data_IF_518288306503
#
_entry.id   IF_518288306503
#
_cell.length_a   1.000
_cell.length_b   1.000
_cell.length_c   1.000
_cell.angle_alpha   90.00
_cell.angle_beta   90.00
_cell.angle_gamma   90.00
#
_symmetry.space_group_name_H-M   'P 1'
#
loop_
_entity.id
_entity.type
_entity.pdbx_description
1 polymer ?
#
# COMPACT_ATOMS: atom_id res chain seq x y z
N UNK A 1 16.31 -2.92 14.15
CA UNK A 1 15.76 -4.07 13.80
C UNK A 1 14.42 -2.83 12.53
N UNK A 2 14.23 -2.59 11.59
CA UNK A 2 13.45 -1.59 11.11
C UNK A 2 12.39 -2.13 10.19
N UNK A 3 10.95 -1.99 11.15
CA UNK A 3 9.38 -2.35 11.12
C UNK A 3 9.10 -2.26 9.59
N UNK A 4 9.46 -3.50 8.92
CA UNK A 4 9.00 -3.27 7.83
C UNK A 4 7.55 -3.52 7.49
N UNK A 5 7.07 -2.91 6.96
CA UNK A 5 5.21 -3.04 6.35
C UNK A 5 4.84 -2.76 5.36
N UNK A 6 4.42 -3.96 5.00
CA UNK A 6 4.20 -4.65 3.37
C UNK A 6 2.95 -3.83 2.52
N UNK A 7 3.51 -3.13 1.74
CA UNK A 7 2.51 -2.62 0.69
C UNK A 7 1.46 -3.06 -0.19
N UNK A 8 0.33 -2.52 -0.16
CA UNK A 8 -0.55 -3.26 -1.89
C UNK A 8 -0.64 -1.78 -2.43
N UNK A 9 -1.26 -2.26 -3.93
CA UNK A 9 -1.86 -1.16 -4.89
C UNK A 9 -2.83 -1.88 -5.21
N UNK A 10 -3.57 -1.13 -6.19
CA UNK A 10 -4.56 -1.32 -7.25
C UNK A 10 -5.06 -0.03 -8.68
N UNK A 11 -4.93 -0.21 -9.10
CA UNK A 11 -5.67 0.66 -10.61
C UNK A 11 -6.83 0.42 -10.49
N UNK A 12 -7.73 1.53 -10.91
CA UNK A 12 -9.43 1.61 -11.34
C UNK A 12 -9.72 2.04 -12.47
N UNK A 13 -9.79 1.04 -13.40
CA UNK A 13 -10.68 1.37 -15.08
C UNK A 13 -10.93 0.00 -15.48
N UNK A 14 -12.11 -0.32 -15.69
CA UNK A 14 -12.71 -1.65 -16.21
C UNK A 14 -13.72 -1.28 -17.25
N UNK A 15 -14.01 -2.21 -18.31
CA UNK A 15 -14.94 -2.33 -19.49
C UNK A 15 -15.02 -1.74 -20.20
N UNK A 16 -15.40 -2.13 -22.08
CA UNK A 16 -15.46 -0.89 -23.15
C UNK A 16 -17.10 -0.35 -22.95
N UNK A 17 -17.69 -0.40 -21.41
CA UNK A 17 -18.27 0.74 -20.94
C UNK A 17 -17.73 2.16 -20.40
N UNK A 18 -18.44 3.51 -21.22
CA UNK A 18 -17.55 4.76 -21.16
C UNK A 18 -17.40 5.24 -19.85
N UNK A 19 -17.02 4.53 -18.32
CA UNK A 19 -17.00 5.16 -17.22
C UNK A 19 -15.41 5.22 -17.13
N UNK A 20 -15.16 5.83 -17.43
CA UNK A 20 -13.45 6.87 -16.66
C UNK A 20 -14.03 6.26 -15.16
N UNK A 21 -13.74 5.52 -14.67
CA UNK A 21 -13.18 5.81 -13.15
C UNK A 21 -12.61 6.69 -12.52
N UNK A 22 -13.43 7.91 -12.07
CA UNK A 22 -13.21 9.47 -11.67
C UNK A 22 -12.72 9.71 -10.36
N UNK A 23 -12.61 7.84 -9.81
CA UNK A 23 -12.11 7.92 -8.37
C UNK A 23 -10.56 6.70 -8.10
N UNK A 24 -9.85 7.35 -8.14
CA UNK A 24 -8.69 6.21 -7.38
C UNK A 24 -9.08 6.08 -5.79
N UNK A 25 -9.29 4.99 -6.22
CA UNK A 25 -10.22 4.31 -5.12
C UNK A 25 -8.69 3.25 -4.72
N UNK A 26 -7.56 3.85 -4.39
CA UNK A 26 -6.20 2.99 -4.19
C UNK A 26 -6.40 2.88 -2.86
N UNK A 27 -5.40 1.86 -2.11
CA UNK A 27 -5.25 1.34 -1.28
C UNK A 27 -3.54 0.90 -0.62
N UNK A 28 -3.65 0.84 0.73
CA UNK A 28 -2.12 0.16 1.07
C UNK A 28 -2.64 -0.56 1.79
N UNK A 29 -1.77 -1.71 2.55
CA UNK A 29 -1.59 -2.17 3.60
C UNK A 29 -0.83 -2.07 4.38
N UNK A 30 -0.43 -2.58 5.62
CA UNK A 30 0.87 -2.51 6.30
C UNK A 30 0.72 -3.37 7.02
N UNK A 31 2.22 -4.57 7.57
CA UNK A 31 1.86 -5.17 8.09
C UNK A 31 2.96 -5.19 9.24
N UNK A 32 2.83 -5.11 10.48
CA UNK A 32 3.94 -5.49 11.89
C UNK A 32 4.26 -6.66 11.99
N UNK A 33 5.60 -7.02 11.55
CA UNK A 33 6.50 -8.26 11.99
C UNK A 33 7.00 -8.14 13.19
N UNK A 34 6.97 -7.22 14.23
CA UNK A 34 7.62 -7.28 15.62
C UNK A 34 6.42 -7.99 16.16
N UNK A 35 7.03 -7.91 17.81
CA UNK A 35 6.64 -8.41 19.08
C UNK A 35 5.85 -7.42 19.55
N UNK A 36 5.37 -6.40 19.25
CA UNK A 36 4.90 -5.18 20.11
C UNK A 36 4.05 -4.47 18.84
N UNK A 37 2.95 -3.53 19.81
CA UNK A 37 2.48 -2.72 18.91
C UNK A 37 3.38 -1.83 18.43
N UNK A 38 3.02 -1.20 17.05
CA UNK A 38 3.35 -0.22 16.28
C UNK A 38 2.22 1.36 16.70
N UNK A 39 2.40 2.58 16.76
CA UNK A 39 1.60 3.29 17.14
C UNK A 39 2.05 4.11 15.08
N UNK A 40 1.14 4.30 14.05
CA UNK A 40 0.86 5.31 13.34
C UNK A 40 0.92 6.30 13.07
N UNK A 41 0.41 7.54 14.23
CA UNK A 41 0.14 9.04 13.84
C UNK A 41 1.48 9.21 13.61
N UNK A 42 1.69 10.13 12.59
CA UNK A 42 2.80 11.19 11.79
C UNK A 42 3.66 10.54 11.00
N UNK A 43 3.43 8.76 10.48
CA UNK A 43 3.94 8.30 9.44
C UNK A 43 3.67 8.70 8.50
N UNK A 44 4.35 8.34 7.41
CA UNK A 44 4.24 9.29 5.98
C UNK A 44 4.04 8.22 4.85
N UNK A 45 2.99 8.19 3.86
CA UNK A 45 3.20 7.95 2.52
C UNK A 45 3.78 8.99 1.90
N UNK A 46 4.57 8.37 0.81
CA UNK A 46 5.17 9.35 -0.23
C UNK A 46 5.35 8.47 -1.47
N UNK A 47 4.89 8.82 -2.70
CA UNK A 47 4.95 8.07 -3.71
C UNK A 47 6.35 9.16 -4.90
N UNK A 48 6.20 8.98 -5.49
CA UNK A 48 6.74 9.28 -7.05
C UNK A 48 7.21 10.82 -6.89
N UNK A 49 6.04 11.15 -6.65
CA UNK A 49 5.81 13.16 -6.43
C UNK A 49 6.85 13.49 -5.51
N UNK A 50 6.68 12.69 -4.71
CA UNK A 50 7.53 13.41 -3.71
C UNK A 50 6.66 14.31 -2.38
N UNK A 51 5.27 14.06 -2.54
CA UNK A 51 3.96 14.94 -1.51
C UNK A 51 3.98 13.63 -0.76
N UNK A 52 3.84 14.14 0.63
CA UNK A 52 3.72 13.32 1.83
C UNK A 52 2.23 13.41 2.13
N UNK A 53 1.57 11.74 2.43
CA UNK A 53 0.35 11.58 3.06
C UNK A 53 0.75 10.99 4.23
N UNK A 54 0.21 12.38 5.01
CA UNK A 54 0.63 12.19 6.82
C UNK A 54 -0.84 11.28 7.27
N UNK A 55 -0.33 10.27 7.88
CA UNK A 55 -1.18 9.17 8.75
C UNK A 55 -1.83 10.28 10.24
N UNK A 56 -2.69 10.59 10.13
CA UNK A 56 -3.46 11.42 10.98
C UNK A 56 -4.56 10.27 11.78
N UNK A 57 -3.95 9.51 12.84
CA UNK A 57 -4.78 8.68 13.69
C UNK A 57 -3.64 8.10 14.75
N UNK A 58 -5.34 7.96 15.82
CA UNK A 58 -4.84 7.22 17.00
C UNK A 58 -4.20 5.73 16.87
N UNK A 59 -4.64 5.21 15.37
CA UNK A 59 -5.00 3.80 15.44
C UNK A 59 -3.05 3.44 15.24
N UNK A 60 -3.12 1.71 15.83
CA UNK A 60 -1.63 0.90 15.68
C UNK A 60 -2.16 -0.07 14.84
N UNK A 61 -1.30 -0.90 14.88
CA UNK A 61 -1.30 -2.32 14.41
C UNK A 61 -0.20 -3.05 15.60
N UNK A 62 -1.01 -3.78 15.84
CA UNK A 62 -0.93 -5.04 16.61
C UNK A 62 0.31 -5.95 16.01
N UNK A 63 0.87 -6.53 17.21
CA UNK A 63 1.99 -7.54 16.93
C UNK A 63 1.49 -8.55 15.83
N UNK A 64 2.28 -8.61 14.67
CA UNK A 64 1.76 -9.72 13.57
C UNK A 64 0.48 -9.75 12.89
N UNK A 65 0.23 -8.23 12.96
CA UNK A 65 -0.95 -8.02 12.83
C UNK A 65 -1.23 -6.96 11.28
N UNK A 66 -2.16 -6.50 10.66
CA UNK A 66 -2.44 -5.63 9.75
C UNK A 66 -3.41 -4.08 9.97
N UNK A 67 -3.22 -3.22 8.96
CA UNK A 67 -4.20 -2.42 8.94
C UNK A 67 -4.10 -1.32 7.43
N UNK A 68 -5.76 -1.20 7.01
CA UNK A 68 -5.66 -0.78 5.71
C UNK A 68 -5.55 0.60 6.08
N UNK A 69 -5.02 1.23 4.65
CA UNK A 69 -5.08 2.66 4.58
C UNK A 69 -5.94 2.91 2.94
N UNK A 70 -6.81 3.75 3.08
CA UNK A 70 -7.13 4.15 1.79
C UNK A 70 -7.64 5.51 1.68
N UNK A 71 -8.29 6.36 1.24
CA UNK A 71 -9.07 7.63 0.59
C UNK A 71 -10.20 7.92 1.48
N UNK A 72 -11.17 6.51 1.41
CA UNK A 72 -12.29 6.60 2.36
C UNK A 72 -12.85 4.98 2.44
N UNK A 73 -14.19 4.65 2.84
CA UNK A 73 -14.71 3.66 2.82
C UNK A 73 -15.26 3.18 1.73
N UNK A 74 -15.54 4.21 0.83
CA UNK A 74 -15.96 3.48 -0.42
C UNK A 74 -15.51 2.89 -1.68
N UNK A 75 -13.75 2.97 -0.95
CA UNK A 75 -12.86 2.41 -1.56
C UNK A 75 -12.93 0.76 -1.31
N UNK A 76 -13.79 0.01 0.02
CA UNK A 76 -13.89 -1.23 0.26
C UNK A 76 -15.36 -2.19 -0.42
N UNK A 77 -15.88 -0.72 -0.78
CA UNK A 77 -17.11 -1.36 -2.05
C UNK A 77 -16.33 -2.54 -3.21
N UNK A 78 -15.57 -2.37 -3.92
CA UNK A 78 -14.59 -3.16 -4.65
C UNK A 78 -13.70 -4.03 -4.70
N UNK A 79 -13.47 -4.80 -3.09
CA UNK A 79 -12.79 -5.91 -2.31
C UNK A 79 -13.73 -6.27 -1.54
N UNK A 80 -14.97 -6.89 -1.87
CA UNK A 80 -15.83 -8.21 -0.93
C UNK A 80 -15.16 -8.99 -0.06
N UNK A 81 -13.84 -9.39 -0.63
CA UNK A 81 -13.14 -10.45 0.06
C UNK A 81 -12.02 -9.24 1.47
N UNK A 82 -12.05 -8.07 1.50
CA UNK A 82 -11.49 -7.37 2.66
C UNK A 82 -11.91 -8.26 3.38
N UNK A 83 -10.71 -8.94 4.70
CA UNK A 83 -11.18 -9.46 6.21
C UNK A 83 -11.90 -7.91 6.79
N UNK A 84 -13.00 -8.52 7.55
CA UNK A 84 -14.39 -7.63 7.86
C UNK A 84 -13.71 -6.82 9.25
N UNK A 85 -12.92 -7.52 9.79
CA UNK A 85 -12.02 -7.26 11.08
C UNK A 85 -10.81 -6.26 10.69
N UNK A 86 -10.50 -5.75 9.67
CA UNK A 86 -9.21 -4.89 8.99
C UNK A 86 -9.87 -3.87 9.50
N UNK A 87 -8.88 -3.31 10.55
CA UNK A 87 -8.85 -1.51 10.64
C UNK A 87 -7.89 -0.99 9.82
N UNK A 88 -9.17 0.25 9.30
CA UNK A 88 -9.06 0.87 8.31
C UNK A 88 -7.98 2.06 8.78
N UNK A 89 -7.70 3.14 7.97
CA UNK A 89 -7.63 4.55 8.09
C UNK A 89 -7.62 5.19 7.07
N UNK A 90 -8.91 5.73 7.08
CA UNK A 90 -9.32 7.13 6.24
C UNK A 90 -8.64 8.26 6.04
N UNK A 91 -7.39 8.22 4.80
CA UNK A 91 -6.71 9.94 4.85
C UNK A 91 -7.98 10.84 4.49
N UNK A 92 -8.81 10.36 3.85
CA UNK A 92 -9.84 11.72 3.38
C UNK A 92 -8.95 12.27 1.91
N UNK A 93 -7.58 11.63 1.65
CA UNK A 93 -7.34 12.45 0.34
C UNK A 93 -6.73 11.14 -0.33
N UNK A 94 -6.43 11.49 -1.91
CA UNK A 94 -5.36 10.39 -2.12
C UNK A 94 -4.13 10.18 -1.68
N UNK A 95 -3.60 9.20 -1.97
CA UNK A 95 -2.14 8.60 -0.99
C UNK A 95 -0.99 9.72 -2.36
N UNK A 96 -0.63 10.54 -1.79
CA UNK A 96 -0.06 11.54 -3.22
C UNK A 96 0.09 11.48 -3.79
N UNK A 97 0.23 11.98 -4.91
CA UNK A 97 -0.40 12.09 -6.13
C UNK A 97 -1.59 11.13 -7.17
N UNK A 98 -1.86 9.84 -6.51
CA UNK A 98 -2.39 8.74 -6.93
C UNK A 98 -1.56 7.99 -7.03
N UNK A 99 -2.11 6.71 -7.18
CA UNK A 99 -0.55 5.62 -7.17
C UNK A 99 -0.59 5.17 -8.60
N UNK A 100 0.60 5.40 -9.54
CA UNK A 100 0.58 4.97 -11.00
C UNK A 100 0.64 3.64 -11.50
N UNK A 101 -0.27 3.71 -12.18
CA UNK A 101 0.09 1.85 -13.11
C UNK A 101 1.04 1.33 -13.87
N UNK A 102 1.33 2.80 -14.61
CA UNK A 102 2.80 2.46 -15.57
C UNK A 102 4.29 2.39 -15.05
N UNK A 103 4.25 2.86 -13.76
CA UNK A 103 5.73 3.07 -12.50
C UNK A 103 5.33 3.89 -11.91
N UNK A 104 5.10 3.50 -10.34
CA UNK A 104 5.17 4.60 -9.48
C UNK A 104 6.24 3.57 -8.57
N UNK A 105 6.29 4.32 -7.18
CA UNK A 105 7.13 4.25 -5.86
C UNK A 105 6.07 4.84 -4.71
N UNK A 106 6.46 3.83 -3.41
CA UNK A 106 6.10 3.99 -2.43
C UNK A 106 7.02 3.81 -1.29
N UNK A 107 7.39 4.83 -0.60
CA UNK A 107 7.76 4.99 0.56
C UNK A 107 7.43 5.13 1.81
N UNK A 108 7.45 4.47 2.62
CA UNK A 108 7.04 4.16 4.22
C UNK A 108 8.12 4.87 4.97
N UNK A 109 7.21 6.13 5.81
CA UNK A 109 8.47 7.02 6.92
C UNK A 109 7.80 6.96 7.66
N UNK A 110 8.59 7.30 9.38
CA UNK A 110 8.26 7.01 10.54
C UNK A 110 8.70 8.63 10.52
N UNK A 111 7.88 8.71 11.86
CA UNK A 111 7.33 10.47 12.69
C UNK A 111 8.62 11.47 12.04
N UNK A 112 9.92 10.86 12.76
CA UNK A 112 11.42 11.33 12.29
C UNK A 112 11.77 11.51 10.92
N UNK A 113 10.97 10.84 9.68
CA UNK A 113 10.99 11.13 8.35
C UNK A 113 12.31 10.03 7.97
N UNK A 114 12.75 9.18 8.30
CA UNK A 114 13.43 8.16 8.14
C UNK A 114 12.67 7.04 7.26
N UNK A 115 13.34 6.30 6.19
CA UNK A 115 12.57 5.22 5.60
C UNK A 115 12.64 4.12 6.17
N UNK A 116 11.38 3.27 6.57
CA UNK A 116 11.29 2.58 6.69
C UNK A 116 10.94 1.22 5.52
N UNK A 117 10.19 1.56 4.82
CA UNK A 117 10.40 0.23 4.30
C UNK A 117 9.74 1.16 2.51
N UNK A 118 9.78 0.64 1.63
CA UNK A 118 9.69 0.94 0.14
C UNK A 118 9.54 0.10 -0.63
N UNK A 119 8.57 0.34 -2.14
CA UNK A 119 8.49 -0.40 -3.11
C UNK A 119 8.47 0.37 -4.32
N UNK A 120 8.94 0.10 -5.52
CA UNK A 120 8.87 0.68 -6.92
C UNK A 120 8.20 -0.57 -7.70
N UNK A 121 7.57 0.14 -8.82
CA UNK A 121 6.78 -0.77 -9.58
C UNK A 121 6.91 -0.16 -11.43
N UNK A 122 6.89 -1.22 -12.08
CA UNK A 122 6.77 -0.99 -13.61
C UNK A 122 7.64 0.14 -13.50
N UNK A 123 7.62 1.10 -14.59
CA UNK A 123 8.54 1.75 -15.12
C UNK A 123 9.64 3.06 -13.80
N UNK A 124 8.91 2.97 -12.84
CA UNK A 124 9.77 3.76 -11.71
C UNK A 124 11.10 2.68 -11.59
N UNK A 125 12.26 2.87 -11.54
CA UNK A 125 13.18 1.96 -11.73
C UNK A 125 14.27 2.87 -10.32
N UNK A 126 13.96 3.61 -9.52
CA UNK A 126 14.49 4.19 -8.36
C UNK A 126 14.83 3.60 -6.99
N UNK A 127 13.56 2.69 -6.91
CA UNK A 127 13.71 1.53 -5.92
C UNK A 127 14.54 0.26 -6.12
N UNK A 128 14.41 -0.35 -7.28
CA UNK A 128 15.15 -1.38 -7.47
C UNK A 128 15.01 -1.25 -9.41
N UNK A 129 15.81 -1.71 -10.15
CA UNK A 129 16.54 -1.99 -11.15
C UNK A 129 16.79 -3.19 -11.48
N UNK A 130 16.16 -4.43 -11.88
CA UNK A 130 14.28 -4.24 -12.53
C UNK A 130 13.86 -3.88 -11.33
N UNK A 131 12.38 -3.07 -11.56
CA UNK A 131 11.52 -2.53 -10.43
C UNK A 131 10.53 -3.80 -10.32
N UNK A 132 9.38 -3.51 -9.67
CA UNK A 132 8.27 -4.75 -9.82
C UNK A 132 7.21 -4.71 -10.77
N UNK A 133 7.24 -5.83 -11.62
CA UNK A 133 6.62 -5.80 -12.65
C UNK A 133 5.13 -5.38 -12.77
N UNK A 134 4.63 -4.06 -13.60
CA UNK A 134 3.17 -3.87 -13.15
C UNK A 134 2.26 -4.80 -13.18
N UNK A 135 1.42 -4.64 -12.20
CA UNK A 135 0.44 -5.74 -12.42
C UNK A 135 -1.04 -5.47 -12.87
N UNK A 136 -1.95 -6.38 -13.29
CA UNK A 136 -3.30 -6.11 -13.90
C UNK A 136 -3.97 -5.11 -12.99
N UNK A 137 -5.14 -4.18 -13.74
CA UNK A 137 -6.08 -4.38 -12.92
C UNK A 137 -6.78 -5.20 -11.94
N UNK A 138 -7.14 -5.12 -10.69
CA UNK A 138 -7.88 -5.64 -9.72
C UNK A 138 -6.60 -6.54 -8.97
N UNK A 139 -5.46 -6.19 -9.19
CA UNK A 139 -4.41 -7.56 -8.36
C UNK A 139 -3.92 -6.34 -7.49
N UNK A 140 -2.83 -7.37 -6.79
CA UNK A 140 -1.99 -5.98 -5.77
C UNK A 140 -0.56 -6.52 -6.01
N UNK A 141 0.53 -5.62 -5.23
CA UNK A 141 1.53 -6.15 -5.27
C UNK A 141 1.68 -6.50 -3.83
N UNK A 142 2.33 -7.60 -3.26
CA UNK A 142 2.48 -7.76 -2.02
C UNK A 142 3.81 -9.02 -1.79
N UNK A 143 3.87 -8.52 -0.22
CA UNK A 143 5.01 -9.67 -0.04
C UNK A 143 4.78 -11.34 0.12
N UNK A 144 5.45 -11.94 -0.32
CA UNK A 144 4.78 -13.42 -0.16
C UNK A 144 5.90 -14.26 0.10
N UNK A 145 6.26 -14.79 1.46
CA UNK A 145 5.31 -15.06 2.62
C UNK A 145 4.85 -13.80 3.42
N UNK A 146 3.84 -13.68 4.51
CA UNK A 146 3.56 -12.10 4.81
C UNK A 146 5.22 -11.60 5.73
N UNK A 147 5.67 -10.65 5.56
CA UNK A 147 6.72 -10.41 6.24
C UNK A 147 8.01 -10.52 5.65
N UNK A 148 8.11 -11.17 4.46
CA UNK A 148 9.12 -11.76 3.88
C UNK A 148 9.71 -10.26 3.18
N UNK A 149 10.55 -9.97 3.86
CA UNK A 149 11.97 -9.14 3.31
C UNK A 149 12.92 -8.87 3.14
N UNK A 150 13.49 -8.92 1.75
CA UNK A 150 15.15 -8.98 1.81
C UNK A 150 15.40 -8.07 1.46
N UNK A 151 15.04 -6.90 1.18
CA UNK A 151 14.98 -5.69 0.05
C UNK A 151 15.58 -5.92 -0.86
N UNK A 152 14.40 -6.60 -1.42
CA UNK A 152 14.98 -7.04 -3.02
C UNK A 152 13.46 -7.53 -3.50
N UNK A 153 13.67 -6.93 -5.43
CA UNK A 153 12.21 -6.71 -5.74
C UNK A 153 11.52 -8.27 -6.06
N UNK A 154 12.07 -9.66 -5.63
CA UNK A 154 11.46 -10.86 -5.61
C UNK A 154 10.79 -10.98 -4.74
N UNK A 155 11.06 -10.45 -3.53
CA UNK A 155 10.28 -10.49 -2.30
C UNK A 155 8.50 -10.43 -2.50
N UNK A 156 8.42 -9.38 -3.87
CA UNK A 156 6.74 -9.10 -4.90
C UNK A 156 6.33 -9.68 -5.31
N UNK A 157 5.09 -9.79 -4.96
CA UNK A 157 4.31 -11.04 -6.04
C UNK A 157 3.54 -10.53 -6.50
N UNK A 158 2.62 -10.56 -7.82
CA UNK A 158 1.25 -10.03 -8.30
C UNK A 158 0.19 -10.96 -7.44
N UNK A 159 -0.85 -10.75 -6.86
CA UNK A 159 -2.05 -11.28 -6.21
C UNK A 159 -3.22 -11.08 -7.01
N UNK A 160 -4.02 -11.50 -7.64
CA UNK A 160 -5.38 -11.94 -7.77
C UNK A 160 -6.17 -12.68 -7.56
N UNK A 161 -7.22 -12.57 -7.24
CA UNK A 161 -7.58 -11.53 -5.78
C UNK A 161 -6.61 -11.16 -4.93
N UNK A 162 -6.63 -9.61 -4.48
CA UNK A 162 -6.16 -9.63 -3.49
C UNK A 162 -6.90 -10.00 -2.61
N UNK A 163 -5.63 -10.26 -1.23
CA UNK A 163 -6.24 -10.50 0.09
C UNK A 163 -5.90 -9.18 0.99
N UNK A 164 -7.36 -8.38 1.33
CA UNK A 164 -6.55 -7.21 2.33
C UNK A 164 -6.81 -7.30 3.86
N UNK A 165 -6.09 -7.82 4.45
CA UNK A 165 -6.08 -7.53 5.52
C UNK A 165 -6.01 -9.24 6.55
N UNK A 166 -5.55 -9.92 5.46
CA UNK A 166 -4.30 -11.53 5.96
C UNK A 166 -3.35 -11.36 5.75
#
# INVERSE_FOLDING_TARGET
>A
MTEKLNFWYRDNNWCGCDFKLKNNDEWVELYNPTDHEIKLNNWQLIDNSGLPTFLKTNKSIPSLGFILISRNKDTWNYWPNKNAQAVVIETGTIIGNGLGNKGDRLLLKNPIGQIVDRVGWGNDKLVWNPAVTSITLGSSISRIPNGLDTDKVIDWQSQNPPTPGY
#
